data_IF_583382160328
#
_entry.id   IF_583382160328
#
_cell.length_a   1.000
_cell.length_b   1.000
_cell.length_c   1.000
_cell.angle_alpha   90.00
_cell.angle_beta   90.00
_cell.angle_gamma   90.00
#
_symmetry.space_group_name_H-M   'P 1'
#
loop_
_entity.id
_entity.type
_entity.pdbx_description
1 polymer ?
#
# COMPACT_ATOMS: atom_id res chain seq x y z
N UNK A 1 38.91 6.18 11.49
CA UNK A 1 37.66 6.67 12.11
C UNK A 1 36.66 6.19 11.13
N UNK A 2 36.11 5.18 11.07
CA UNK A 2 34.92 4.95 10.17
C UNK A 2 33.84 5.39 10.83
N UNK A 3 33.17 6.44 9.91
CA UNK A 3 31.60 6.97 10.46
C UNK A 3 30.84 5.88 9.81
N UNK A 4 30.45 4.87 11.37
CA UNK A 4 29.53 3.81 10.68
C UNK A 4 28.08 5.13 10.37
N UNK A 5 27.83 5.10 9.27
CA UNK A 5 26.35 5.82 9.07
C UNK A 5 25.58 4.80 9.29
N UNK A 6 24.72 4.82 10.25
CA UNK A 6 23.79 3.92 10.64
C UNK A 6 22.85 4.27 9.41
N UNK A 7 22.41 3.06 8.99
CA UNK A 7 21.77 3.26 7.41
C UNK A 7 20.08 4.13 7.74
N UNK A 8 20.03 4.92 7.07
CA UNK A 8 18.44 5.58 7.19
C UNK A 8 17.38 4.72 7.44
N UNK A 9 16.32 4.59 7.82
CA UNK A 9 15.32 4.20 7.95
C UNK A 9 14.26 4.05 6.51
N UNK A 10 14.04 2.77 6.27
CA UNK A 10 13.40 2.64 4.77
C UNK A 10 12.31 3.36 4.99
N UNK A 11 12.18 4.14 3.73
CA UNK A 11 10.91 5.09 4.04
C UNK A 11 9.51 4.06 3.36
N UNK A 12 8.33 4.44 4.11
CA UNK A 12 7.11 3.80 4.21
C UNK A 12 6.63 3.68 2.33
N UNK A 13 7.51 5.04 1.66
CA UNK A 13 7.31 4.72 0.01
C UNK A 13 7.96 4.13 -0.81
N UNK A 14 9.30 3.94 -0.25
CA UNK A 14 10.00 2.83 -1.05
C UNK A 14 9.57 1.07 -0.37
N UNK A 15 9.31 1.57 0.37
CA UNK A 15 8.43 -0.45 0.45
C UNK A 15 7.46 -0.49 -0.03
N UNK A 16 6.24 0.83 -0.20
CA UNK A 16 5.13 0.63 -0.71
C UNK A 16 5.93 0.49 -2.70
N UNK A 17 6.81 0.97 -3.27
CA UNK A 17 7.29 0.60 -4.45
C UNK A 17 7.80 -0.62 -4.69
N UNK A 18 9.00 -1.14 -3.73
CA UNK A 18 8.83 -2.58 -3.67
C UNK A 18 8.11 -4.16 -3.44
N UNK A 19 7.18 -3.52 -2.57
CA UNK A 19 6.04 -4.45 -2.45
C UNK A 19 4.88 -4.06 -4.09
N UNK A 20 4.78 -3.07 -4.05
CA UNK A 20 3.80 -2.51 -5.60
C UNK A 20 4.93 -3.74 -6.89
N UNK A 21 6.21 -3.55 -7.22
CA UNK A 21 6.62 -4.22 -7.82
C UNK A 21 6.91 -5.70 -7.76
N UNK A 22 6.78 -6.54 -6.71
CA UNK A 22 6.93 -7.51 -6.20
C UNK A 22 5.81 -8.16 -6.58
N UNK A 23 4.33 -7.19 -6.53
CA UNK A 23 3.10 -7.86 -6.27
C UNK A 23 2.17 -7.83 -7.98
N UNK A 24 3.44 -6.79 -8.72
CA UNK A 24 3.04 -6.69 -10.14
C UNK A 24 3.52 -8.36 -10.85
N UNK A 25 5.18 -8.22 -10.47
CA UNK A 25 5.40 -9.97 -11.24
C UNK A 25 4.47 -11.12 -11.17
N UNK A 26 3.52 -10.58 -9.72
CA UNK A 26 3.38 -12.02 -9.63
C UNK A 26 1.72 -12.15 -9.59
N UNK A 27 1.00 -10.94 -9.94
CA UNK A 27 0.19 -10.72 -9.93
C UNK A 27 -0.62 -10.84 -11.24
N UNK A 28 -1.41 -11.43 -11.93
CA UNK A 28 -2.29 -11.24 -13.25
C UNK A 28 -3.35 -9.79 -13.44
N UNK A 29 -3.07 -8.96 -13.76
CA UNK A 29 -3.85 -8.03 -14.81
C UNK A 29 -4.13 -6.58 -13.26
N UNK A 30 -4.93 -6.19 -13.91
CA UNK A 30 -5.47 -4.77 -12.97
C UNK A 30 -7.03 -5.25 -12.95
N UNK A 31 -7.66 -6.47 -12.25
CA UNK A 31 -9.17 -7.02 -12.07
C UNK A 31 -10.04 -7.61 -11.16
N UNK A 32 -8.96 -7.59 -9.88
CA UNK A 32 -8.47 -7.84 -8.60
C UNK A 32 -10.68 -7.67 -8.49
N UNK A 33 -11.06 -8.62 -8.23
CA UNK A 33 -12.80 -8.20 -7.63
C UNK A 33 -12.97 -7.77 -6.25
N UNK A 34 -11.73 -8.28 -4.94
CA UNK A 34 -11.77 -8.22 -3.65
C UNK A 34 -10.08 -7.66 -3.31
N UNK A 35 -10.42 -6.49 -2.45
CA UNK A 35 -9.24 -6.11 -2.08
C UNK A 35 -8.53 -6.63 -1.02
N UNK A 36 -6.90 -6.94 -0.80
CA UNK A 36 -6.20 -7.72 -0.59
C UNK A 36 -5.29 -7.06 0.67
N UNK A 37 -4.88 -7.77 1.80
CA UNK A 37 -4.52 -7.83 3.18
C UNK A 37 -3.04 -8.64 3.18
N UNK A 38 -2.17 -7.82 2.80
CA UNK A 38 -0.82 -8.83 3.27
C UNK A 38 0.04 -8.24 4.24
N UNK A 39 1.03 -9.16 4.94
CA UNK A 39 2.07 -8.95 5.72
C UNK A 39 3.27 -8.97 4.89
N UNK A 40 4.08 -8.32 5.32
CA UNK A 40 5.17 -8.41 4.54
C UNK A 40 6.43 -7.90 5.81
N UNK A 41 7.60 -8.89 5.26
CA UNK A 41 8.96 -9.09 6.05
C UNK A 41 9.82 -8.83 5.02
N UNK A 42 10.63 -7.90 6.10
CA UNK A 42 11.48 -7.11 4.99
C UNK A 42 12.97 -7.95 5.36
N UNK A 43 13.47 -8.59 4.46
CA UNK A 43 14.27 -9.59 4.08
C UNK A 43 15.87 -9.06 4.39
N UNK A 44 15.73 -7.93 3.09
CA UNK A 44 17.08 -7.18 2.83
C UNK A 44 16.77 -5.95 2.26
N UNK A 45 17.18 -4.78 3.37
CA UNK A 45 16.73 -3.52 3.06
C UNK A 45 17.47 -2.49 2.00
N UNK A 46 18.59 -3.55 2.36
CA UNK A 46 19.38 -2.87 1.15
C UNK A 46 18.84 -2.81 -0.03
N UNK A 47 18.45 -3.77 -0.71
CA UNK A 47 17.55 -4.55 -1.79
C UNK A 47 16.00 -3.75 -2.39
N UNK A 48 15.86 -2.82 -0.73
CA UNK A 48 14.70 -2.47 -1.03
C UNK A 48 14.25 -1.12 -2.34
N UNK A 49 15.22 0.10 -1.75
CA UNK A 49 15.69 0.94 -2.80
C UNK A 49 15.66 0.33 -4.36
N UNK A 50 16.45 -0.68 -4.69
CA UNK A 50 16.60 -1.25 -6.15
C UNK A 50 15.49 -2.05 -6.22
N UNK A 51 14.56 -2.14 -5.81
CA UNK A 51 13.42 -3.47 -5.99
C UNK A 51 13.91 -5.12 -6.27
N UNK A 52 15.00 -5.27 -5.24
CA UNK A 52 16.25 -6.09 -5.26
C UNK A 52 14.66 -7.66 -5.00
N UNK A 53 14.88 -8.86 -6.09
CA UNK A 53 14.46 -9.89 -6.08
C UNK A 53 14.93 -10.75 -4.47
N UNK A 54 14.00 -11.24 -3.68
CA UNK A 54 13.97 -11.49 -2.38
C UNK A 54 13.96 -10.30 -1.26
N UNK A 55 14.50 -8.79 -1.90
CA UNK A 55 14.24 -8.22 -0.23
C UNK A 55 13.31 -8.24 0.28
N UNK A 56 11.87 -8.86 0.23
CA UNK A 56 10.78 -8.96 0.34
C UNK A 56 9.88 -10.34 0.84
N UNK A 57 9.37 -10.30 1.87
CA UNK A 57 8.50 -11.52 1.33
C UNK A 57 7.27 -11.57 2.04
N UNK A 58 6.29 -11.57 0.88
CA UNK A 58 4.93 -11.06 1.22
C UNK A 58 4.42 -12.46 1.02
N UNK A 59 3.38 -12.59 2.49
CA UNK A 59 2.18 -13.45 2.72
C UNK A 59 1.04 -12.43 2.73
N UNK A 60 -0.09 -13.83 2.00
CA UNK A 60 -1.39 -12.97 2.07
C UNK A 60 -1.75 -13.53 3.43
N UNK A 61 -2.85 -12.39 3.91
CA UNK A 61 -3.59 -12.51 5.28
C UNK A 61 -5.07 -12.71 4.86
N UNK A 62 -5.68 -11.83 3.82
CA UNK A 62 -7.47 -12.02 4.27
C UNK A 62 -7.68 -11.33 2.64
N UNK A 63 -8.87 -11.25 2.21
CA UNK A 63 -9.70 -10.87 1.21
C UNK A 63 -11.15 -10.19 1.48
N UNK A 64 -11.73 -8.66 1.05
CA UNK A 64 -12.85 -8.91 0.85
C UNK A 64 -13.32 -7.57 0.53
N UNK A 65 -14.70 -8.34 -0.34
CA UNK A 65 -14.84 -7.45 -1.22
C UNK A 65 -15.36 -5.77 -1.16
N UNK A 66 -15.15 -5.04 0.22
CA UNK A 66 -15.03 -3.66 0.62
C UNK A 66 -13.93 -3.74 1.65
N UNK A 67 -12.89 -2.95 1.33
CA UNK A 67 -11.83 -2.75 1.60
C UNK A 67 -11.78 -2.45 3.46
N UNK A 68 -12.86 -1.69 4.07
CA UNK A 68 -12.92 -1.16 5.07
C UNK A 68 -13.40 -2.07 6.00
N UNK A 69 -14.41 -2.95 5.45
CA UNK A 69 -14.57 -3.98 6.31
C UNK A 69 -13.94 -5.34 6.74
N UNK A 70 -12.77 -5.12 5.70
CA UNK A 70 -11.43 -6.27 5.48
C UNK A 70 -10.26 -5.58 6.55
N UNK A 71 -9.89 -3.66 6.73
CA UNK A 71 -9.95 -3.88 7.95
C UNK A 71 -10.06 -3.61 8.77
N UNK A 72 -11.02 -3.38 9.31
CA UNK A 72 -12.26 -3.65 10.47
C UNK A 72 -11.87 -4.87 11.30
N UNK A 73 -11.96 -6.50 10.13
CA UNK A 73 -12.22 -7.52 10.86
C UNK A 73 -10.88 -8.13 11.70
N UNK A 74 -11.43 -8.58 12.63
CA UNK A 74 -10.29 -8.82 13.88
C UNK A 74 -9.24 -9.93 13.21
N UNK A 75 -8.99 -10.76 12.05
CA UNK A 75 -8.58 -11.35 11.57
C UNK A 75 -7.20 -10.46 11.03
N UNK A 76 -7.59 -9.59 10.25
CA UNK A 76 -6.72 -8.41 9.82
C UNK A 76 -5.84 -7.77 11.37
N UNK A 77 -5.90 -8.44 12.55
CA UNK A 77 -4.81 -7.72 13.35
C UNK A 77 -3.65 -8.42 13.18
N UNK A 78 -3.69 -9.86 12.55
CA UNK A 78 -2.41 -10.77 12.64
C UNK A 78 -1.03 -10.19 11.29
N UNK A 79 -1.96 -8.60 10.86
CA UNK A 79 -0.61 -8.20 10.00
C UNK A 79 0.06 -7.34 10.48
N UNK A 80 -0.23 -7.19 11.88
CA UNK A 80 1.22 -6.48 12.64
C UNK A 80 1.87 -7.59 13.62
N UNK A 81 1.97 -8.57 12.93
CA UNK A 81 2.84 -9.63 13.18
C UNK A 81 4.24 -9.41 12.14
N UNK A 82 4.16 -8.10 11.27
CA UNK A 82 4.92 -8.27 10.64
C UNK A 82 5.63 -7.16 10.46
N UNK A 83 6.99 -6.92 10.00
CA UNK A 83 7.40 -5.34 9.59
C UNK A 83 6.63 -4.56 8.90
N UNK A 84 5.72 -4.86 8.33
CA UNK A 84 4.78 -3.87 7.13
C UNK A 84 3.00 -4.51 6.97
N UNK A 85 2.48 -3.47 6.82
CA UNK A 85 1.17 -4.72 6.37
C UNK A 85 0.86 -3.27 4.87
N UNK A 86 0.13 -4.32 4.00
CA UNK A 86 -0.35 -3.99 2.37
C UNK A 86 -1.49 -4.27 2.38
N UNK A 87 -2.59 -3.01 2.07
CA UNK A 87 -3.40 -3.12 0.81
C UNK A 87 -3.13 -3.23 -0.13
N UNK A 88 -4.08 -4.14 -1.14
CA UNK A 88 -3.88 -3.97 -2.95
C UNK A 88 -5.07 -4.26 -3.01
N UNK A 89 -5.79 -3.04 -3.42
CA UNK A 89 -6.98 -2.98 -4.65
C UNK A 89 -7.15 -2.44 -5.67
N UNK A 90 -8.00 -2.93 -6.44
CA UNK A 90 -7.92 -2.44 -8.04
C UNK A 90 -9.79 -1.63 -8.49
N UNK A 91 -9.26 -0.32 -9.07
CA UNK A 91 -10.19 0.39 -9.33
C UNK A 91 -10.33 1.01 -10.45
N UNK A 92 -11.32 2.04 -10.76
CA UNK A 92 -10.66 3.40 -11.72
C UNK A 92 -10.47 4.57 -11.30
N UNK A 93 -9.47 4.80 -11.75
CA UNK A 93 -9.05 7.03 -11.42
C UNK A 93 -9.66 7.44 -12.90
N UNK A 94 -10.38 8.47 -12.25
CA UNK A 94 -10.88 9.63 -13.30
C UNK A 94 -8.91 10.58 -13.44
N UNK A 95 -8.88 11.34 -15.00
CA UNK A 95 -7.97 12.01 -15.03
C UNK A 95 -8.44 13.65 -13.86
N UNK A 96 -7.21 14.29 -13.25
CA UNK A 96 -7.50 14.81 -12.84
C UNK A 96 -7.68 16.35 -13.65
N UNK A 97 -8.74 16.88 -13.64
CA UNK A 97 -8.82 18.45 -14.69
C UNK A 97 -8.29 19.21 -14.17
N UNK A 98 -7.61 20.24 -14.59
CA UNK A 98 -6.81 21.64 -14.08
C UNK A 98 -8.33 22.52 -13.70
N UNK A 99 -9.40 22.46 -14.54
CA UNK A 99 -10.79 22.92 -13.85
C UNK A 99 -11.43 22.81 -12.79
N UNK A 100 -10.75 22.02 -12.63
CA UNK A 100 -11.69 21.66 -11.17
C UNK A 100 -13.35 21.04 -10.98
N UNK A 101 -13.92 20.92 -12.54
CA UNK A 101 -15.39 20.78 -12.70
C UNK A 101 -16.04 19.61 -12.92
N UNK A 102 -15.28 18.52 -13.04
CA UNK A 102 -15.98 17.10 -13.02
C UNK A 102 -16.07 16.70 -11.75
N UNK A 103 -17.18 16.77 -12.00
CA UNK A 103 -17.87 15.90 -10.25
C UNK A 103 -17.80 14.59 -10.92
N UNK A 104 -17.50 14.32 -12.33
CA UNK A 104 -18.08 12.95 -12.43
C UNK A 104 -17.18 11.50 -11.88
N UNK A 105 -17.80 10.90 -10.45
CA UNK A 105 -17.13 9.39 -9.98
C UNK A 105 -16.28 8.83 -10.83
N UNK A 106 -15.02 8.78 -10.40
CA UNK A 106 -13.83 7.80 -11.28
C UNK A 106 -14.46 6.66 -12.15
N UNK A 107 -15.63 5.68 -11.09
CA UNK A 107 -16.14 4.68 -11.79
C UNK A 107 -17.11 5.19 -13.32
N UNK A 108 -17.27 6.32 -13.37
CA UNK A 108 -18.61 7.01 -14.54
C UNK A 108 -17.90 7.54 -15.52
N UNK A 109 -16.61 7.87 -14.82
CA UNK A 109 -15.88 8.84 -15.91
C UNK A 109 -15.60 8.96 -17.00
N UNK A 110 -15.56 9.34 -18.22
CA UNK A 110 -15.37 8.53 -19.77
C UNK A 110 -13.67 8.53 -20.05
N UNK A 111 -13.05 9.03 -19.54
CA UNK A 111 -11.66 8.77 -19.65
C UNK A 111 -10.92 8.41 -18.43
N UNK A 112 -11.62 7.49 -17.65
CA UNK A 112 -11.31 6.45 -16.37
C UNK A 112 -10.13 5.26 -16.96
N UNK A 113 -9.10 5.69 -16.23
CA UNK A 113 -8.09 4.54 -16.40
C UNK A 113 -8.39 3.50 -15.18
N UNK A 114 -7.85 1.85 -15.39
CA UNK A 114 -7.91 1.37 -14.84
C UNK A 114 -6.64 1.13 -14.16
N UNK A 115 -6.68 1.25 -12.57
CA UNK A 115 -5.08 1.32 -11.46
C UNK A 115 -5.54 -0.17 -10.92
N UNK A 116 -4.24 -0.25 -9.98
CA UNK A 116 -4.27 -0.93 -9.05
C UNK A 116 -3.24 0.20 -8.10
N UNK A 117 -4.37 0.06 -6.78
CA UNK A 117 -3.53 1.10 -5.90
C UNK A 117 -2.67 0.01 -5.21
N UNK A 118 -1.96 -0.05 -3.95
CA UNK A 118 -0.98 -0.10 -3.00
C UNK A 118 -0.96 0.38 -1.78
N UNK A 119 -1.34 -0.06 -1.09
CA UNK A 119 -1.06 1.51 0.54
C UNK A 119 -0.37 0.66 1.19
N UNK A 120 0.87 0.81 1.67
CA UNK A 120 2.07 0.27 2.69
C UNK A 120 1.85 0.94 4.26
N UNK A 121 1.82 0.12 5.08
CA UNK A 121 1.98 1.19 6.49
C UNK A 121 3.06 -0.10 7.49
N UNK A 122 4.26 0.68 7.99
CA UNK A 122 4.89 0.37 8.24
C UNK A 122 5.53 1.65 10.18
N UNK A 123 6.52 1.32 10.49
CA UNK A 123 6.56 2.04 11.75
C UNK A 123 7.32 3.64 10.85
N UNK A 124 7.56 3.82 9.80
CA UNK A 124 8.24 4.42 9.42
C UNK A 124 6.76 5.60 8.56
N UNK A 125 5.57 5.00 8.70
CA UNK A 125 4.54 5.88 8.25
C UNK A 125 3.98 5.01 6.89
N UNK A 126 3.13 6.03 6.45
CA UNK A 126 2.04 5.59 5.04
C UNK A 126 2.49 5.85 4.01
N UNK A 127 2.74 4.82 2.93
CA UNK A 127 2.77 4.87 1.82
C UNK A 127 2.24 4.11 0.58
N UNK A 128 2.00 4.96 -0.18
CA UNK A 128 1.20 4.26 -1.90
C UNK A 128 1.67 4.20 -2.83
N UNK A 129 1.37 3.58 -3.78
CA UNK A 129 1.59 3.01 -4.96
C UNK A 129 0.72 3.00 -5.90
N UNK A 130 0.11 3.99 -6.92
CA UNK A 130 -0.65 3.81 -8.10
C UNK A 130 0.03 2.88 -9.28
N UNK A 131 -0.42 1.91 -9.95
CA UNK A 131 0.19 1.34 -11.57
C UNK A 131 -1.23 1.69 -12.42
N UNK A 132 -1.06 1.94 -13.13
CA UNK A 132 -2.11 2.41 -14.21
C UNK A 132 -2.32 1.07 -15.45
N UNK A 133 -3.17 0.42 -15.78
CA UNK A 133 -2.78 -0.72 -16.49
C UNK A 133 -2.79 -0.60 -18.04
N UNK A 134 -2.85 0.82 -18.82
CA UNK A 134 -2.80 1.01 -19.89
C UNK A 134 -1.08 1.72 -20.01
N UNK A 135 -0.34 1.48 -18.97
CA UNK A 135 1.00 2.33 -19.35
C UNK A 135 1.49 1.40 -18.00
N UNK A 136 1.46 0.02 -17.95
CA UNK A 136 1.58 -0.39 -16.56
C UNK A 136 3.49 -0.96 -16.30
N UNK A 137 4.03 -0.07 -17.06
CA UNK A 137 6.13 0.30 -16.66
C UNK A 137 5.96 1.64 -15.50
N UNK A 138 4.77 2.36 -15.53
CA UNK A 138 4.94 3.76 -14.86
C UNK A 138 4.19 3.97 -13.71
N UNK A 139 4.84 4.51 -12.63
CA UNK A 139 4.42 4.23 -11.47
C UNK A 139 4.23 5.59 -10.51
N UNK A 140 2.96 6.13 -9.89
CA UNK A 140 2.61 7.19 -8.96
C UNK A 140 3.05 6.62 -7.81
N UNK A 141 3.88 7.25 -7.36
CA UNK A 141 3.96 7.60 -5.40
C UNK A 141 3.49 8.42 -5.08
N UNK A 142 3.13 7.88 -3.96
CA UNK A 142 2.39 9.17 -2.50
C UNK A 142 3.37 8.70 -1.22
N UNK A 143 4.06 9.74 -0.68
CA UNK A 143 4.41 9.85 0.81
C UNK A 143 3.11 10.02 1.77
N UNK A 144 2.40 9.36 1.44
CA UNK A 144 1.34 9.43 2.41
C UNK A 144 0.64 11.17 2.76
N UNK A 145 1.27 11.87 1.75
CA UNK A 145 0.31 13.06 1.91
C UNK A 145 -1.00 13.79 1.01
N UNK A 146 -1.34 12.47 0.64
CA UNK A 146 -2.97 12.07 0.26
C UNK A 146 -3.38 12.08 1.71
N UNK A 147 -4.28 12.99 2.15
CA UNK A 147 -5.45 12.69 2.87
C UNK A 147 -6.40 11.60 3.12
N UNK A 148 -6.32 10.65 2.04
CA UNK A 148 -7.47 9.72 1.69
C UNK A 148 -7.59 8.86 3.13
N UNK A 149 -9.23 8.36 3.31
CA UNK A 149 -9.74 7.70 4.12
C UNK A 149 -8.60 6.42 4.25
N UNK A 150 -8.38 5.61 2.95
CA UNK A 150 -7.81 4.96 3.00
C UNK A 150 -7.13 4.35 3.91
N UNK A 151 -5.95 5.68 3.40
CA UNK A 151 -4.47 5.93 4.27
C UNK A 151 -4.76 5.95 6.13
N UNK A 152 -5.89 6.43 6.03
CA UNK A 152 -6.60 7.06 7.49
C UNK A 152 -6.77 5.45 8.32
N UNK A 153 -7.43 4.63 7.34
CA UNK A 153 -7.94 3.30 7.88
C UNK A 153 -6.83 2.36 7.46
N UNK A 154 -6.02 2.48 6.84
CA UNK A 154 -4.80 1.53 6.82
C UNK A 154 -3.66 1.80 8.70
N UNK A 155 -3.48 3.26 8.23
CA UNK A 155 -3.02 3.85 9.74
C UNK A 155 -3.06 3.20 10.94
N UNK A 156 -5.10 3.74 11.14
CA UNK A 156 -5.97 2.98 12.11
C UNK A 156 -5.43 1.49 12.75
N UNK A 157 -5.29 0.61 11.58
CA UNK A 157 -5.08 -0.46 11.77
C UNK A 157 -3.59 -1.25 12.24
N UNK A 158 -2.95 -0.09 11.81
CA UNK A 158 -1.06 -0.22 12.37
C UNK A 158 -1.72 0.31 13.78
N UNK A 159 -2.45 1.11 14.25
CA UNK A 159 -1.53 2.20 15.74
C UNK A 159 -2.52 1.09 16.60
N UNK A 160 -3.49 1.01 16.49
CA UNK A 160 -4.51 0.30 17.58
C UNK A 160 -3.69 -0.74 18.73
N UNK A 161 -2.46 -0.68 19.06
CA UNK A 161 -1.86 -1.00 19.89
C UNK A 161 -1.74 -0.02 21.06
N UNK A 162 -2.02 0.85 20.71
CA UNK A 162 -2.56 2.15 21.85
C UNK A 162 -3.25 1.77 23.03
N UNK A 163 -4.43 1.62 22.75
CA UNK A 163 -5.59 1.13 23.62
C UNK A 163 -5.77 0.00 24.95
N UNK A 164 -5.07 -0.63 24.27
CA UNK A 164 -4.85 -2.11 24.96
C UNK A 164 -3.75 -2.09 26.13
N UNK A 165 -2.65 -1.27 26.40
CA UNK A 165 -1.49 -1.29 27.36
C UNK A 165 -2.06 -0.39 28.67
N UNK A 166 -3.07 0.44 28.55
CA UNK A 166 -3.49 1.33 29.53
C UNK A 166 -4.02 1.29 30.12
N UNK A 167 -4.59 -0.12 30.64
CA UNK A 167 -5.55 -0.85 31.28
C UNK A 167 -4.72 -1.59 32.65
N UNK A 168 -3.73 -1.58 32.79
CA UNK A 168 -3.39 -3.13 33.34
C UNK A 168 -2.41 -2.47 34.73
#
# INVERSE_FOLDING_TARGET
>A
METSTTPEPTSAVELAACVEHSLHLSLPGFDLRRARLYGINIVDRDGIAANADGALRISFLAEHGDVYELLEARTSSVARMFDAAAVLTCGWAAPISDDGDDDTAPSQHPKRRRVRLVVVVADSGVGSVLRFADTPDETITDPGKATGSLAEAVERLWRDQVQASEQR
#
